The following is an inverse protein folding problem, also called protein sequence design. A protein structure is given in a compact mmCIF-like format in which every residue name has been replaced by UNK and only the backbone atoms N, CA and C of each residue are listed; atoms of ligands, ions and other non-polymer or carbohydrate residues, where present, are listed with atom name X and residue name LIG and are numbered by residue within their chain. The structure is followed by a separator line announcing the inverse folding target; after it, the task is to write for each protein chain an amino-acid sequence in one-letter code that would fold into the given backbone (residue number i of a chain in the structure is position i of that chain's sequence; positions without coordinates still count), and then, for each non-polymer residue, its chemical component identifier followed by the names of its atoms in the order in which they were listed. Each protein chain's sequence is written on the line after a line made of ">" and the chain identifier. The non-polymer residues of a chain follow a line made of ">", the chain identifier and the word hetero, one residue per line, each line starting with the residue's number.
data_IF_315000574447
#
_entry.id   IF_315000574447
#
_cell.length_a   1.000
_cell.length_b   1.000
_cell.length_c   1.000
_cell.angle_alpha   90.00
_cell.angle_beta   90.00
_cell.angle_gamma   90.00
#
_symmetry.space_group_name_H-M   'P 1'
#
loop_
_entity.id
_entity.type
_entity.pdbx_description
1 polymer ?
#
# COMPACT_ATOMS: atom_id res chain seq x y z
N UNK A 1 -5.63 -9.21 0.90
CA UNK A 1 -4.03 -8.86 1.10
C UNK A 1 -3.07 -9.76 0.76
N UNK A 2 -1.96 -9.44 0.02
CA UNK A 2 -1.03 -9.99 -0.26
C UNK A 2 0.18 -9.54 0.96
N UNK A 3 0.35 -10.56 1.88
CA UNK A 3 0.92 -10.16 3.20
C UNK A 3 2.05 -11.22 3.55
N UNK A 4 1.94 -12.50 2.72
CA UNK A 4 3.47 -13.07 3.30
C UNK A 4 3.90 -13.42 1.89
N UNK A 5 5.47 -13.47 2.39
CA UNK A 5 6.95 -13.60 1.23
C UNK A 5 6.35 -14.81 0.19
N UNK A 6 5.66 -16.00 0.34
CA UNK A 6 5.26 -16.98 -0.23
C UNK A 6 4.52 -16.50 -1.44
N UNK A 7 2.94 -15.90 -0.72
CA UNK A 7 2.20 -15.54 -1.90
C UNK A 7 3.00 -14.33 -2.79
N UNK A 8 4.19 -13.38 -2.19
CA UNK A 8 4.52 -12.51 -3.32
C UNK A 8 5.12 -13.25 -4.27
N UNK A 9 5.76 -13.89 -3.69
CA UNK A 9 6.72 -15.44 -4.77
C UNK A 9 5.93 -16.12 -5.71
N UNK A 10 5.15 -15.88 -5.50
CA UNK A 10 3.97 -17.06 -6.13
C UNK A 10 3.29 -16.60 -7.03
N UNK A 11 3.09 -15.19 -7.04
CA UNK A 11 2.58 -14.03 -7.70
C UNK A 11 3.46 -13.93 -8.52
N UNK A 12 4.77 -13.31 -7.99
CA UNK A 12 5.95 -12.96 -9.29
C UNK A 12 6.08 -14.36 -10.27
N UNK A 13 6.62 -15.73 -9.60
CA UNK A 13 6.56 -16.77 -10.65
C UNK A 13 5.28 -16.87 -11.33
N UNK A 14 4.13 -16.73 -11.26
CA UNK A 14 2.80 -16.58 -12.02
C UNK A 14 3.00 -15.57 -13.16
N UNK A 15 2.82 -14.36 -12.50
CA UNK A 15 2.69 -12.87 -13.41
C UNK A 15 3.97 -12.24 -13.91
N UNK A 16 5.01 -12.57 -13.18
CA UNK A 16 6.04 -11.84 -13.53
C UNK A 16 5.94 -10.50 -12.95
N UNK A 17 4.82 -9.78 -12.36
CA UNK A 17 4.55 -8.29 -12.18
C UNK A 17 5.72 -8.41 -11.10
N UNK A 18 5.83 -7.09 -11.17
CA UNK A 18 7.01 -6.25 -10.10
C UNK A 18 6.40 -5.44 -9.31
N UNK A 19 5.21 -5.24 -9.29
CA UNK A 19 4.16 -4.74 -7.94
C UNK A 19 2.77 -5.44 -8.15
N UNK A 20 1.90 -5.46 -7.13
CA UNK A 20 0.64 -5.88 -7.09
C UNK A 20 -0.11 -4.85 -6.62
N UNK A 21 -1.35 -4.13 -7.23
CA UNK A 21 -2.00 -3.29 -6.75
C UNK A 21 -3.65 -4.00 -6.83
N UNK A 22 -4.31 -3.49 -5.53
CA UNK A 22 -5.57 -4.41 -5.41
C UNK A 22 -6.97 -3.09 -5.43
N UNK A 23 -6.42 -1.85 -5.65
CA UNK A 23 -7.57 -0.58 -5.52
C UNK A 23 -7.45 -0.22 -7.28
N UNK A 24 -6.76 0.19 -8.32
CA UNK A 24 -6.67 0.69 -8.88
C UNK A 24 -7.39 0.41 -10.21
N UNK A 25 -7.82 -1.02 -9.64
CA UNK A 25 -8.57 -1.89 -11.18
C UNK A 25 -10.03 -1.24 -11.13
N UNK A 26 -10.37 -1.07 -9.47
CA UNK A 26 -11.99 -0.49 -9.25
C UNK A 26 -12.17 0.88 -10.10
N UNK A 27 -11.03 2.11 -9.77
CA UNK A 27 -11.02 3.30 -9.98
C UNK A 27 -10.97 3.32 -11.98
N UNK A 28 -10.54 2.71 -12.19
CA UNK A 28 -9.98 2.58 -13.96
C UNK A 28 -11.44 2.28 -14.37
N UNK A 29 -12.19 1.28 -14.11
CA UNK A 29 -13.48 0.60 -14.21
C UNK A 29 -14.30 2.21 -14.07
N UNK A 30 -14.45 2.56 -12.87
CA UNK A 30 -15.59 3.86 -13.39
C UNK A 30 -15.24 5.14 -13.76
N UNK A 31 -13.71 5.34 -13.97
CA UNK A 31 -13.55 6.24 -14.48
C UNK A 31 -13.93 6.22 -16.42
N UNK A 32 -13.59 4.72 -16.62
CA UNK A 32 -13.93 4.61 -17.81
C UNK A 32 -15.39 4.35 -18.44
N UNK A 33 -16.37 4.21 -17.00
CA UNK A 33 -17.81 4.30 -16.86
C UNK A 33 -18.23 5.46 -17.38
N UNK A 34 -17.20 6.83 -16.47
CA UNK A 34 -17.58 7.97 -16.31
C UNK A 34 -16.96 8.67 -17.50
N UNK A 35 -16.43 8.10 -18.54
CA UNK A 35 -15.49 8.69 -19.69
C UNK A 35 -14.46 10.00 -19.10
N UNK A 36 -14.10 9.64 -18.43
CA UNK A 36 -12.87 10.73 -17.84
C UNK A 36 -11.43 10.22 -18.22
N UNK A 37 -10.53 10.60 -18.39
CA UNK A 37 -9.14 9.83 -18.15
C UNK A 37 -8.69 9.51 -16.90
N UNK A 38 -7.62 8.86 -16.80
CA UNK A 38 -7.28 7.72 -15.62
C UNK A 38 -5.97 7.94 -15.76
N UNK A 39 -5.01 7.87 -14.85
CA UNK A 39 -3.82 8.19 -14.51
C UNK A 39 -3.49 7.49 -12.97
N UNK A 40 -2.30 6.34 -13.12
CA UNK A 40 -2.32 5.62 -12.26
C UNK A 40 -0.73 6.17 -11.87
N UNK A 41 -0.64 6.90 -10.47
CA UNK A 41 1.06 7.29 -9.97
C UNK A 41 1.14 6.40 -8.27
N UNK A 42 2.11 5.03 -8.54
CA UNK A 42 2.34 4.23 -7.42
C UNK A 42 3.46 4.19 -7.06
N UNK A 43 3.71 4.34 -5.48
CA UNK A 43 5.48 3.80 -5.10
C UNK A 43 4.73 2.48 -4.27
N UNK A 44 5.89 2.18 -4.35
CA UNK A 44 6.23 0.79 -3.20
C UNK A 44 6.91 0.89 -2.21
N UNK A 45 5.66 0.90 -1.02
CA UNK A 45 5.93 0.82 0.52
C UNK A 45 6.22 -0.56 1.15
N UNK A 46 5.95 -1.70 0.16
CA UNK A 46 5.69 -3.03 0.54
C UNK A 46 6.64 -3.92 0.02
N UNK A 47 8.24 -4.37 0.33
CA UNK A 47 8.83 -5.02 -0.62
C UNK A 47 8.74 -6.50 -0.43
N UNK A 48 9.28 -7.33 -1.15
CA UNK A 48 8.46 -8.50 -1.14
C UNK A 48 9.21 -9.18 -0.65
N UNK A 49 10.08 -9.16 0.48
CA UNK A 49 10.93 -9.52 1.23
C UNK A 49 10.54 -8.86 2.88
N UNK A 50 9.72 -7.96 2.97
CA UNK A 50 9.11 -8.25 3.84
C UNK A 50 7.54 -8.66 3.75
N UNK A 51 7.32 -9.15 5.91
CA UNK A 51 6.21 -9.47 5.65
C UNK A 51 5.14 -8.51 6.73
N UNK A 52 4.05 -8.55 5.93
CA UNK A 52 3.42 -7.75 7.24
C UNK A 52 2.95 -8.35 8.52
N UNK A 53 2.94 -7.98 9.57
CA UNK A 53 3.13 -8.33 10.95
C UNK A 53 1.49 -8.00 11.37
N UNK A 54 1.10 -9.04 11.81
CA UNK A 54 -0.02 -9.36 12.78
C UNK A 54 -0.91 -8.27 13.10
N UNK A 55 -0.15 -7.24 13.62
CA UNK A 55 -0.48 -6.19 14.55
C UNK A 55 -0.71 -5.17 13.61
N UNK A 56 0.03 -5.37 12.52
CA UNK A 56 -0.48 -4.35 11.09
C UNK A 56 -2.00 -4.71 10.80
N UNK A 57 -2.30 -5.70 10.31
CA UNK A 57 -3.44 -6.48 10.09
C UNK A 57 -4.72 -6.73 10.80
N UNK A 58 -4.20 -6.63 11.89
CA UNK A 58 -4.95 -6.39 12.89
C UNK A 58 -5.65 -4.84 13.46
N UNK A 59 -4.85 -3.77 12.67
CA UNK A 59 -5.54 -2.24 12.88
C UNK A 59 -5.74 -2.62 12.02
N UNK A 60 -6.69 -3.18 11.03
CA UNK A 60 -7.44 -2.73 9.64
C UNK A 60 -8.94 -3.74 10.35
N UNK A 61 -9.82 -2.91 10.44
CA UNK A 61 -11.10 -2.93 10.22
C UNK A 61 -11.73 -3.69 9.15
N UNK A 62 -12.71 -4.60 9.49
CA UNK A 62 -13.80 -5.27 8.17
C UNK A 62 -14.34 -3.83 7.84
N UNK A 63 -14.30 -2.68 8.05
CA UNK A 63 -14.37 -1.29 7.52
C UNK A 63 -13.55 -0.17 6.87
N UNK A 64 -12.21 -1.17 6.67
CA UNK A 64 -11.26 -0.53 6.08
C UNK A 64 -10.67 0.71 6.95
N UNK A 65 -10.93 0.71 7.84
CA UNK A 65 -10.77 1.91 8.91
C UNK A 65 -9.88 1.23 10.25
N UNK A 66 -8.69 2.35 10.67
CA UNK A 66 -7.39 1.83 11.24
C UNK A 66 -8.01 1.77 12.93
N UNK A 67 -7.52 1.07 13.55
CA UNK A 67 -7.93 0.94 15.58
C UNK A 67 -6.79 0.99 16.07
N UNK A 68 -6.07 2.15 16.20
CA UNK A 68 -5.28 1.87 16.94
C UNK A 68 -5.22 1.23 18.37
N UNK A 69 -5.90 1.18 18.88
CA UNK A 69 -6.26 0.22 20.43
C UNK A 69 -6.28 -1.17 19.65
N UNK A 70 -6.89 -1.86 18.99
CA UNK A 70 -6.50 -2.76 17.93
C UNK A 70 -5.09 -3.22 18.33
N UNK A 71 -3.99 -2.28 17.45
CA UNK A 71 -2.62 -2.52 17.43
C UNK A 71 -2.27 -2.55 18.75
N UNK A 72 -2.53 -1.68 19.99
CA UNK A 72 -1.88 -1.69 21.40
C UNK A 72 -2.37 -3.10 21.66
N UNK A 73 -3.10 -3.52 21.56
CA UNK A 73 -3.97 -4.76 21.79
C UNK A 73 -2.57 -6.00 21.06
N UNK A 74 -2.64 -6.33 20.26
CA UNK A 74 -2.07 -6.96 19.41
C UNK A 74 -0.60 -6.87 19.69
N UNK A 75 0.24 -5.88 19.77
CA UNK A 75 1.15 -5.51 20.49
C UNK A 75 1.47 -6.24 21.63
N UNK A 76 0.68 -6.35 23.12
CA UNK A 76 0.96 -6.38 24.18
C UNK A 76 0.72 -7.93 24.57
N UNK A 77 0.60 -8.54 23.38
CA UNK A 77 0.78 -10.14 22.99
C UNK A 77 1.77 -10.70 21.88
N UNK A 78 2.43 -9.43 21.48
CA UNK A 78 3.68 -9.86 20.70
C UNK A 78 4.42 -8.52 20.53
N UNK A 79 5.02 -8.43 21.31
CA UNK A 79 5.89 -7.47 21.81
C UNK A 79 6.93 -7.04 20.79
N UNK A 80 7.79 -8.26 20.18
CA UNK A 80 8.48 -8.37 19.15
C UNK A 80 8.33 -7.69 17.57
N UNK A 81 7.16 -7.64 17.86
CA UNK A 81 5.96 -6.83 16.39
C UNK A 81 6.72 -5.83 16.41
N UNK A 82 6.97 -4.72 17.17
CA UNK A 82 7.35 -3.48 17.48
C UNK A 82 8.11 -3.21 16.13
N UNK A 83 9.42 -3.87 16.59
CA UNK A 83 10.33 -3.37 15.32
C UNK A 83 10.11 -3.87 13.66
N UNK A 84 9.35 -4.87 13.94
CA UNK A 84 8.75 -4.86 12.12
C UNK A 84 7.84 -4.07 11.52
N UNK A 85 7.20 -3.50 12.46
CA UNK A 85 6.11 -1.93 12.81
C UNK A 85 6.47 -1.08 12.35
N UNK A 86 7.95 -1.08 13.03
CA UNK A 86 9.16 0.68 12.85
C UNK A 86 9.54 0.52 11.58
N UNK A 87 10.03 -0.77 11.23
CA UNK A 87 10.55 -1.10 9.43
C UNK A 87 9.08 -0.44 8.66
N UNK A 88 8.07 -1.12 8.92
CA UNK A 88 6.86 -1.02 8.10
C UNK A 88 6.84 0.75 7.83
N UNK A 89 6.91 1.41 9.15
CA UNK A 89 6.50 2.67 9.03
C UNK A 89 7.34 3.67 8.81
N UNK A 90 8.91 3.05 8.70
CA UNK A 90 9.71 3.89 7.94
C UNK A 90 9.92 3.83 6.39
N UNK A 91 9.12 2.37 5.94
CA UNK A 91 8.92 2.16 4.53
C UNK A 91 8.18 2.98 3.61
N UNK A 92 6.98 2.92 4.71
CA UNK A 92 5.62 3.85 4.59
C UNK A 92 6.42 5.09 4.27
N UNK A 93 6.93 5.93 5.13
CA UNK A 93 7.21 7.43 4.89
C UNK A 93 8.16 7.68 3.76
N UNK A 94 9.36 7.01 3.53
CA UNK A 94 9.85 6.97 2.54
C UNK A 94 9.59 7.08 0.84
N UNK A 95 8.51 5.78 0.95
CA UNK A 95 7.68 5.96 0.25
C UNK A 95 6.38 7.35 -0.27
N UNK A 96 6.00 7.61 0.64
CA UNK A 96 5.30 8.72 0.87
C UNK A 96 6.09 10.02 0.52
N UNK A 97 7.02 10.25 0.58
CA UNK A 97 8.07 11.60 0.44
C UNK A 97 8.14 10.83 -1.04
N UNK A 98 8.74 10.29 -1.90
CA UNK A 98 9.35 9.95 -3.17
C UNK A 98 7.88 9.91 -3.51
N UNK A 99 6.34 9.72 -3.32
CA UNK A 99 5.13 10.47 -4.00
C UNK A 99 5.04 11.32 -3.85
N UNK A 100 5.37 12.68 -3.25
CA UNK A 100 5.16 14.00 -2.64
C UNK A 100 6.20 14.20 -3.71
N UNK A 101 7.48 14.29 -3.88
CA UNK A 101 8.60 14.70 -4.92
C UNK A 101 7.92 14.60 -6.02
N UNK A 102 7.45 13.52 -6.91
CA UNK A 102 6.70 13.08 -8.13
C UNK A 102 5.50 13.91 -8.37
N UNK A 103 4.99 14.09 -7.00
CA UNK A 103 3.82 15.09 -7.38
C UNK A 103 3.75 16.49 -7.75
N UNK A 104 4.99 16.99 -6.68
CA UNK A 104 5.10 18.30 -6.40
C UNK A 104 5.85 18.71 -8.11
N UNK A 105 6.57 17.95 -8.68
CA UNK A 105 7.70 17.86 -9.85
C UNK A 105 6.37 17.79 -11.08
N UNK A 106 5.34 17.20 -11.09
CA UNK A 106 4.52 16.21 -11.79
C UNK A 106 3.17 17.35 -11.97
N UNK A 107 2.98 18.31 -11.01
CA UNK A 107 2.08 19.38 -10.44
C UNK A 107 1.54 19.74 -12.18
N UNK A 108 1.84 20.60 -12.96
CA UNK A 108 1.84 21.03 -14.40
C UNK A 108 1.27 19.90 -15.24
N UNK A 109 1.30 18.81 -15.02
CA UNK A 109 0.72 17.71 -15.78
C UNK A 109 -0.46 17.18 -15.78
N UNK A 110 -0.53 16.78 -14.01
CA UNK A 110 -1.81 16.90 -13.26
C UNK A 110 -3.08 17.71 -13.52
N UNK A 111 -2.54 19.25 -13.84
CA UNK A 111 -3.40 20.25 -14.13
C UNK A 111 -4.32 19.98 -15.30
N UNK A 112 -5.61 19.59 -15.27
CA UNK A 112 -6.74 20.15 -16.24
C UNK A 112 -6.59 20.97 -16.90
N UNK A 113 -6.14 21.68 -18.01
CA UNK A 113 -6.87 22.89 -18.24
C UNK A 113 -7.84 22.62 -18.84
N UNK A 114 -8.81 23.33 -18.09
CA UNK A 114 -10.17 23.28 -18.53
C UNK A 114 -10.20 24.14 -20.25
#
# INVERSE_FOLDING_TARGET
>A
VVATRGEKQRLYGETKGLACDMESHAVAEAALAAGVPFLVLRVVSDASNRFIPQSALAAITASGRTSPGRVLFSLSLRPWEVFELLALARDARIAFAALRRVALRGAPLFSTTR
#
